data_IF_694407550339
#
_entry.id   IF_694407550339
#
_cell.length_a   1.000
_cell.length_b   1.000
_cell.length_c   1.000
_cell.angle_alpha   90.00
_cell.angle_beta   90.00
_cell.angle_gamma   90.00
#
_symmetry.space_group_name_H-M   'P 1'
#
loop_
_entity.id
_entity.type
_entity.pdbx_description
1 polymer ?
#
# COMPACT_ATOMS: atom_id res chain seq x y z
N UNK A 1 24.32 9.31 -13.34
CA UNK A 1 23.31 9.46 -13.00
C UNK A 1 23.28 7.57 -12.40
N UNK A 2 23.51 7.42 -11.45
CA UNK A 2 23.28 6.07 -10.53
C UNK A 2 21.81 5.07 -11.14
N UNK A 3 21.85 4.04 -12.09
CA UNK A 3 21.16 3.57 -12.00
C UNK A 3 19.79 2.75 -10.73
N UNK A 4 19.21 3.35 -10.26
CA UNK A 4 18.84 3.34 -9.31
C UNK A 4 17.56 2.12 -9.61
N UNK A 5 17.72 0.68 -9.50
CA UNK A 5 16.40 0.21 -9.81
C UNK A 5 15.75 0.58 -8.04
N UNK A 6 14.79 -0.06 -8.88
CA UNK A 6 13.43 -0.25 -7.71
C UNK A 6 14.05 -1.68 -6.68
N UNK A 7 14.50 -1.50 -5.36
CA UNK A 7 14.18 -2.29 -4.35
C UNK A 7 12.95 -3.38 -4.29
N UNK A 8 12.86 -4.28 -4.67
CA UNK A 8 11.27 -4.84 -4.06
C UNK A 8 10.71 -4.98 -2.85
N UNK A 9 9.61 -4.89 -3.14
CA UNK A 9 8.81 -5.14 -1.29
C UNK A 9 9.07 -5.79 -0.41
N UNK A 10 10.09 -6.09 0.81
CA UNK A 10 10.15 -6.71 1.57
C UNK A 10 8.89 -6.62 2.67
N UNK A 11 8.98 -8.00 3.65
CA UNK A 11 7.49 -8.71 4.12
C UNK A 11 7.98 -8.70 5.91
N UNK A 12 6.94 -8.98 6.93
CA UNK A 12 7.32 -9.26 7.76
C UNK A 12 5.97 -9.97 8.42
N UNK A 13 6.60 -10.67 9.45
CA UNK A 13 5.54 -11.55 9.93
C UNK A 13 4.36 -10.07 10.98
N UNK A 14 3.42 -10.42 11.43
CA UNK A 14 2.43 -9.87 11.93
C UNK A 14 2.62 -10.30 13.59
N UNK A 15 3.88 -10.11 14.06
CA UNK A 15 3.91 -10.65 15.41
C UNK A 15 3.96 -12.32 15.51
N UNK A 16 3.61 -12.68 16.58
CA UNK A 16 3.29 -14.38 16.53
C UNK A 16 1.92 -15.27 15.58
N UNK A 17 1.34 -13.94 14.71
CA UNK A 17 -0.18 -14.64 13.83
C UNK A 17 0.44 -15.77 13.60
N UNK A 18 1.37 -15.75 12.17
CA UNK A 18 2.20 -16.58 11.27
C UNK A 18 2.04 -15.54 10.23
N UNK A 19 1.07 -14.58 10.19
CA UNK A 19 0.68 -13.57 8.91
C UNK A 19 1.56 -13.02 8.73
N UNK A 20 2.34 -13.07 6.72
CA UNK A 20 3.52 -12.00 6.35
C UNK A 20 2.31 -10.89 5.63
N UNK A 21 3.33 -9.68 5.80
CA UNK A 21 2.52 -8.39 5.34
C UNK A 21 3.83 -7.82 5.06
N UNK A 22 3.49 -7.00 3.64
CA UNK A 22 4.54 -6.09 3.42
C UNK A 22 4.91 -4.62 4.04
N UNK A 23 6.22 -4.10 4.33
CA UNK A 23 6.87 -3.30 5.14
C UNK A 23 6.17 -2.13 5.40
N UNK A 24 5.94 -1.60 3.97
CA UNK A 24 4.72 -0.46 3.64
C UNK A 24 3.14 -1.49 3.68
N UNK A 25 2.11 -0.22 4.55
CA UNK A 25 0.68 -0.60 4.08
C UNK A 25 0.14 0.64 3.46
N UNK A 26 -1.09 0.55 2.67
CA UNK A 26 -1.87 1.93 2.27
C UNK A 26 -2.71 1.94 3.36
N UNK A 27 -3.30 3.13 3.96
CA UNK A 27 -4.29 3.57 4.73
C UNK A 27 -5.02 4.49 4.06
N UNK A 28 -6.53 4.35 4.36
CA UNK A 28 -8.15 4.83 3.25
C UNK A 28 -7.98 6.55 4.39
N UNK A 29 -7.00 6.83 5.03
CA UNK A 29 -7.29 8.13 6.10
C UNK A 29 -7.08 9.14 5.19
N UNK A 30 -8.32 9.55 4.49
CA UNK A 30 -8.25 10.78 3.41
C UNK A 30 -9.22 11.62 3.72
N UNK A 31 -9.11 13.00 3.31
CA UNK A 31 -10.00 13.82 3.30
C UNK A 31 -11.37 14.07 2.29
N UNK A 32 -12.29 14.14 3.03
CA UNK A 32 -13.67 14.31 1.54
C UNK A 32 -13.35 15.02 0.78
N UNK A 33 -12.68 14.99 -0.04
CA UNK A 33 -12.64 16.83 -1.07
C UNK A 33 -13.17 16.22 -2.81
N UNK A 34 -13.68 16.90 -3.84
CA UNK A 34 -13.66 16.44 -5.45
C UNK A 34 -12.04 16.35 -5.81
N UNK A 35 -10.76 16.08 -5.15
CA UNK A 35 -9.97 16.10 -5.78
C UNK A 35 -9.36 14.44 -5.65
N UNK A 36 -9.65 14.04 -4.55
CA UNK A 36 -9.93 12.74 -3.95
C UNK A 36 -10.79 11.25 -4.31
N UNK A 37 -11.07 10.93 -5.85
CA UNK A 37 -12.52 10.42 -6.13
C UNK A 37 -11.99 9.00 -6.33
N UNK A 38 -12.76 7.79 -6.39
CA UNK A 38 -12.96 6.99 -6.23
C UNK A 38 -12.14 6.16 -7.31
N UNK A 39 -11.75 6.50 -8.36
CA UNK A 39 -11.24 5.98 -9.25
C UNK A 39 -9.49 6.68 -9.02
N UNK A 40 -9.02 7.62 -8.86
CA UNK A 40 -7.89 8.22 -8.25
C UNK A 40 -7.27 7.06 -7.30
N UNK A 41 -8.07 6.73 -6.28
CA UNK A 41 -8.82 5.54 -4.57
C UNK A 41 -7.88 4.63 -5.59
N UNK A 42 -8.74 3.98 -6.58
CA UNK A 42 -8.50 3.06 -7.21
C UNK A 42 -6.87 2.48 -7.90
N UNK A 43 -6.58 3.59 -9.02
CA UNK A 43 -5.21 3.60 -9.25
C UNK A 43 -4.32 3.48 -8.21
N UNK A 44 -4.68 4.30 -7.04
CA UNK A 44 -3.43 4.40 -5.84
C UNK A 44 -3.48 3.11 -5.50
N UNK A 45 -4.48 2.38 -4.99
CA UNK A 45 -4.26 0.68 -4.86
C UNK A 45 -4.11 -0.23 -5.98
N UNK A 46 -4.47 -0.43 -6.84
CA UNK A 46 -3.51 -0.67 -8.14
C UNK A 46 -2.03 -1.00 -8.13
N UNK A 47 -1.23 0.77 -7.94
CA UNK A 47 -0.08 0.90 -7.81
C UNK A 47 0.57 -0.15 -6.37
N UNK A 48 -0.61 0.48 -5.61
CA UNK A 48 0.51 -0.32 -4.32
C UNK A 48 0.75 -1.83 -4.15
N UNK A 49 -0.86 -2.55 -4.77
CA UNK A 49 -0.89 -3.85 -5.29
C UNK A 49 0.81 -4.47 -6.39
N UNK A 50 0.68 -3.79 -7.29
CA UNK A 50 1.74 -4.15 -8.45
C UNK A 50 3.05 -3.86 -7.42
N UNK A 51 3.35 -3.08 -6.86
CA UNK A 51 4.40 -2.92 -5.92
C UNK A 51 4.54 -3.93 -5.16
N UNK A 52 3.23 -5.08 -4.52
CA UNK A 52 3.59 -5.43 -3.80
C UNK A 52 3.04 -5.52 -2.34
N UNK A 53 2.78 -4.37 -2.29
CA UNK A 53 1.59 -3.90 -0.68
C UNK A 53 0.38 -5.08 -0.81
N UNK A 54 0.46 -5.79 0.57
CA UNK A 54 -0.65 -6.43 0.72
C UNK A 54 -1.44 -5.99 1.97
N UNK A 55 -1.47 -4.95 2.72
CA UNK A 55 -2.00 -4.98 3.68
C UNK A 55 -2.56 -3.41 3.33
N UNK A 56 -3.48 -3.43 3.76
CA UNK A 56 -4.51 -2.26 3.73
C UNK A 56 -5.51 -1.86 4.70
N UNK A 57 -5.31 -0.98 5.07
CA UNK A 57 -5.52 -0.33 6.75
C UNK A 57 -7.49 0.77 6.29
N UNK A 58 -8.15 0.24 6.75
CA UNK A 58 -9.65 1.48 6.94
C UNK A 58 -10.46 1.06 8.09
N UNK A 59 -11.03 1.94 8.12
CA UNK A 59 -12.35 2.28 9.38
C UNK A 59 -13.26 2.11 8.80
N UNK A 60 -14.51 2.08 9.87
CA UNK A 60 -15.79 2.67 9.85
C UNK A 60 -16.39 3.84 9.91
#
# INVERSE_FOLDING_TARGET
MTDTKPTPMTYRFLGNSGMLVSKLSLGSWMDANDKYTADAWYDMMKLAFEHGVNFFDNAE
#
